data_IF_905454206649
#
_entry.id   IF_905454206649
#
_cell.length_a   1.000
_cell.length_b   1.000
_cell.length_c   1.000
_cell.angle_alpha   90.00
_cell.angle_beta   90.00
_cell.angle_gamma   90.00
#
_symmetry.space_group_name_H-M   'P 1'
#
loop_
_entity.id
_entity.type
_entity.pdbx_description
1 polymer ?
#
# COMPACT_ATOMS: atom_id res chain seq x y z
N UNK A 1 -5.14 -39.64 31.71
CA UNK A 1 -5.11 -41.03 32.99
C UNK A 1 -4.77 -39.90 33.98
N UNK A 2 -5.55 -39.93 35.38
CA UNK A 2 -5.34 -39.27 36.63
C UNK A 2 -4.00 -40.02 37.66
N UNK A 3 -3.03 -39.45 38.38
CA UNK A 3 -2.14 -40.56 39.22
C UNK A 3 -2.99 -41.03 39.96
N UNK A 4 -3.10 -42.07 40.10
CA UNK A 4 -3.79 -43.05 41.05
C UNK A 4 -3.50 -42.80 42.53
N UNK A 5 -2.34 -42.06 42.92
CA UNK A 5 -1.98 -42.02 44.20
C UNK A 5 -2.96 -40.32 44.77
N UNK A 6 -3.35 -40.38 45.66
CA UNK A 6 -4.55 -39.76 45.99
C UNK A 6 -4.13 -38.54 46.34
N UNK A 7 -2.70 -38.02 47.39
CA UNK A 7 -2.08 -36.80 47.30
C UNK A 7 -1.69 -35.98 45.76
N UNK A 8 -0.91 -36.91 45.32
CA UNK A 8 -1.33 -36.43 43.82
C UNK A 8 -1.63 -35.74 42.92
N UNK A 9 -2.85 -36.26 43.24
CA UNK A 9 -4.75 -35.71 42.66
C UNK A 9 -5.33 -34.64 42.29
N UNK A 10 -4.80 -34.65 44.42
CA UNK A 10 -5.06 -32.83 45.33
C UNK A 10 -4.26 -31.72 44.32
N UNK A 11 -3.19 -31.93 44.52
CA UNK A 11 -1.78 -31.59 44.01
C UNK A 11 -2.67 -31.03 42.43
N UNK A 12 -2.48 -31.61 41.83
CA UNK A 12 -2.66 -31.62 40.05
C UNK A 12 -4.22 -31.12 39.95
N UNK A 13 -4.95 -30.95 40.90
CA UNK A 13 -6.39 -31.10 40.76
C UNK A 13 -6.41 -29.35 40.44
N UNK A 14 -5.98 -28.63 40.62
CA UNK A 14 -6.19 -26.84 40.74
C UNK A 14 -5.61 -26.65 38.89
N UNK A 15 -4.39 -27.40 38.96
CA UNK A 15 -4.15 -27.04 36.91
C UNK A 15 -4.81 -27.88 36.11
N UNK A 16 -5.41 -29.04 36.56
CA UNK A 16 -6.25 -29.48 35.45
C UNK A 16 -7.58 -28.61 35.69
N UNK A 17 -8.07 -28.49 36.45
CA UNK A 17 -9.54 -26.76 36.71
C UNK A 17 -8.77 -25.60 35.93
N UNK A 18 -7.72 -25.43 35.98
CA UNK A 18 -7.45 -24.20 35.13
C UNK A 18 -7.24 -24.32 33.69
N UNK A 19 -6.39 -25.65 33.43
CA UNK A 19 -6.52 -25.95 31.95
C UNK A 19 -8.19 -25.81 31.59
N UNK A 20 -9.04 -26.83 32.13
CA UNK A 20 -10.87 -26.89 31.60
C UNK A 20 -11.57 -25.45 31.53
N UNK A 21 -11.02 -24.67 32.30
CA UNK A 21 -11.45 -23.08 32.18
C UNK A 21 -10.72 -22.37 31.14
N UNK A 22 -9.06 -22.53 30.98
CA UNK A 22 -8.68 -21.82 29.47
C UNK A 22 -9.26 -22.16 28.23
N UNK A 23 -9.71 -23.61 28.88
CA UNK A 23 -10.14 -24.30 26.76
C UNK A 23 -11.63 -24.07 26.52
N UNK A 24 -12.50 -23.75 27.54
CA UNK A 24 -13.75 -23.01 27.86
C UNK A 24 -13.35 -21.56 27.10
N UNK A 25 -13.28 -21.07 27.91
CA UNK A 25 -12.62 -19.23 27.54
C UNK A 25 -12.48 -19.05 26.35
N UNK A 26 -11.32 -19.93 25.88
CA UNK A 26 -10.63 -20.29 23.76
C UNK A 26 -11.92 -20.37 23.30
N UNK A 27 -12.95 -21.59 23.21
CA UNK A 27 -14.18 -21.54 22.86
C UNK A 27 -14.97 -20.77 22.78
N UNK A 28 -15.11 -20.11 23.85
CA UNK A 28 -16.36 -18.69 23.64
C UNK A 28 -15.37 -17.54 23.16
N UNK A 29 -14.71 -17.01 23.42
CA UNK A 29 -13.73 -16.19 22.26
C UNK A 29 -13.19 -16.44 21.07
N UNK A 30 -13.62 -17.32 20.31
CA UNK A 30 -13.21 -18.18 19.33
C UNK A 30 -14.95 -18.11 18.50
N UNK A 31 -15.91 -18.03 19.51
CA UNK A 31 -17.16 -18.37 19.01
C UNK A 31 -17.80 -16.69 18.93
N UNK A 32 -17.04 -15.97 19.55
CA UNK A 32 -17.31 -14.49 19.97
C UNK A 32 -16.56 -13.81 18.49
N UNK A 33 -15.42 -13.90 18.52
CA UNK A 33 -14.81 -13.16 17.03
C UNK A 33 -15.39 -13.94 16.05
N UNK A 34 -15.86 -15.09 15.99
CA UNK A 34 -16.28 -15.74 14.77
C UNK A 34 -17.83 -14.95 14.28
N UNK A 35 -18.97 -14.80 14.93
CA UNK A 35 -19.72 -13.92 15.32
C UNK A 35 -19.59 -12.56 15.12
N UNK A 36 -18.71 -12.09 15.56
CA UNK A 36 -18.75 -10.14 15.39
C UNK A 36 -17.82 -10.06 13.42
N UNK A 37 -16.71 -11.06 13.44
CA UNK A 37 -16.11 -11.06 12.29
C UNK A 37 -17.42 -11.09 10.80
N UNK A 38 -18.12 -12.37 11.43
CA UNK A 38 -19.72 -12.86 10.46
C UNK A 38 -20.44 -11.15 9.68
N UNK A 39 -20.73 -10.67 11.20
CA UNK A 39 -21.64 -9.59 11.40
C UNK A 39 -20.62 -8.39 10.41
N UNK A 40 -19.57 -8.37 10.39
CA UNK A 40 -18.77 -7.53 9.38
C UNK A 40 -18.02 -6.14 9.89
N UNK A 41 -17.09 -5.52 9.56
CA UNK A 41 -17.15 -4.06 9.97
C UNK A 41 -17.94 -3.02 9.82
N UNK A 42 -19.71 -3.15 9.34
CA UNK A 42 -20.54 -2.47 9.49
C UNK A 42 -20.64 -2.10 10.48
N UNK A 43 -20.31 -1.29 11.94
CA UNK A 43 -20.62 -0.64 12.81
C UNK A 43 -21.19 0.59 11.80
N UNK A 44 -22.65 0.73 11.45
CA UNK A 44 -23.08 1.86 11.01
C UNK A 44 -23.50 2.60 11.98
N UNK A 45 -21.83 3.78 11.73
CA UNK A 45 -22.05 4.81 12.07
C UNK A 45 -23.32 5.78 11.72
N UNK A 46 -24.25 5.70 12.85
CA UNK A 46 -25.43 6.52 13.03
C UNK A 46 -25.17 8.06 13.15
N UNK A 47 -25.03 8.25 12.07
CA UNK A 47 -24.58 10.05 11.41
C UNK A 47 -23.74 9.99 10.63
N UNK A 48 -23.15 8.93 9.51
CA UNK A 48 -22.51 9.75 8.64
C UNK A 48 -23.28 10.10 7.76
N UNK A 49 -23.67 11.07 7.56
CA UNK A 49 -24.12 11.98 6.39
C UNK A 49 -24.69 10.81 4.97
N UNK A 50 -25.64 10.73 4.41
CA UNK A 50 -26.35 9.92 3.43
C UNK A 50 -25.33 9.71 2.44
N UNK A 51 -24.83 8.34 2.50
CA UNK A 51 -24.05 7.98 1.07
C UNK A 51 -25.50 7.99 0.21
N UNK A 52 -25.27 8.74 -0.76
CA UNK A 52 -26.46 8.28 -2.11
C UNK A 52 -25.92 7.33 -2.95
N UNK A 53 -25.86 5.89 -2.03
CA UNK A 53 -25.74 5.11 -3.53
C UNK A 53 -26.88 4.61 -3.72
N UNK A 54 -26.87 5.00 -5.15
CA UNK A 54 -27.82 4.80 -6.47
C UNK A 54 -27.61 2.96 -6.32
N UNK A 55 -27.90 2.29 -5.85
CA UNK A 55 -28.53 0.41 -6.52
C UNK A 55 -27.82 0.27 -7.46
N UNK A 56 -26.65 -0.80 -7.84
CA UNK A 56 -26.54 -1.08 -8.92
C UNK A 56 -28.23 -1.18 -10.13
N UNK A 57 -27.54 -0.86 -10.92
CA UNK A 57 -28.33 -1.05 -12.59
C UNK A 57 -27.30 -1.55 -13.15
N UNK A 58 -27.94 -2.96 -13.64
CA UNK A 58 -27.93 -3.71 -14.86
C UNK A 58 -27.51 -3.18 -15.97
N UNK A 59 -26.23 -3.66 -16.68
CA UNK A 59 -26.07 -3.13 -17.82
C UNK A 59 -27.05 -2.34 -18.69
N UNK A 60 -27.17 -1.39 -19.29
CA UNK A 60 -27.52 -0.42 -20.45
C UNK A 60 -26.68 0.24 -21.16
N UNK A 61 -26.42 -0.55 -21.99
CA UNK A 61 -25.37 0.34 -22.85
C UNK A 61 -26.00 1.44 -23.83
N UNK A 62 -26.05 2.31 -23.12
CA UNK A 62 -26.32 3.64 -23.44
C UNK A 62 -25.11 4.79 -23.76
N UNK A 63 -24.93 4.62 -24.99
CA UNK A 63 -23.28 5.76 -25.59
C UNK A 63 -24.06 7.59 -25.71
N UNK A 64 -24.13 8.17 -24.31
CA UNK A 64 -24.63 9.41 -24.06
C UNK A 64 -22.62 10.10 -24.14
N UNK A 65 -22.85 10.33 -25.72
CA UNK A 65 -21.66 11.55 -25.63
C UNK A 65 -21.92 12.78 -25.34
N UNK A 66 -22.10 12.92 -23.83
CA UNK A 66 -21.94 14.14 -23.26
C UNK A 66 -20.67 14.99 -22.82
N UNK A 67 -19.96 15.98 -23.61
CA UNK A 67 -18.87 16.58 -23.48
C UNK A 67 -19.90 17.94 -23.01
N UNK A 68 -19.32 17.89 -21.74
CA UNK A 68 -19.39 19.21 -20.63
C UNK A 68 -18.17 19.47 -21.02
N UNK A 69 -17.41 20.06 -21.58
CA UNK A 69 -16.49 21.09 -21.22
C UNK A 69 -16.42 22.12 -20.74
N UNK A 70 -16.67 22.17 -18.90
CA UNK A 70 -16.71 23.29 -18.18
C UNK A 70 -15.54 23.11 -17.66
N UNK A 71 -14.33 23.75 -18.56
CA UNK A 71 -12.99 23.79 -18.10
C UNK A 71 -13.08 25.35 -18.02
N UNK A 72 -13.61 25.93 -17.08
CA UNK A 72 -13.61 27.66 -16.28
C UNK A 72 -12.09 27.37 -15.77
N UNK A 73 -11.19 26.48 -16.27
CA UNK A 73 -10.03 26.57 -15.71
C UNK A 73 -9.34 28.77 -16.02
N UNK A 74 -9.87 29.15 -15.06
CA UNK A 74 -9.38 30.66 -15.00
C UNK A 74 -8.48 30.57 -13.96
N UNK A 75 -7.26 30.58 -14.70
CA UNK A 75 -5.70 30.44 -14.08
C UNK A 75 -4.56 31.31 -14.85
N UNK A 76 -4.56 31.90 -15.51
CA UNK A 76 -4.11 32.43 -16.64
C UNK A 76 -2.74 33.41 -16.36
N UNK A 77 -2.50 34.16 -15.47
CA UNK A 77 -1.86 35.22 -15.25
C UNK A 77 -0.46 33.95 -14.10
N UNK A 78 -1.00 33.43 -12.74
CA UNK A 78 0.72 33.27 -12.18
C UNK A 78 1.55 31.61 -12.24
N UNK A 79 1.34 31.50 -13.61
CA UNK A 79 2.18 30.54 -13.74
C UNK A 79 3.87 31.26 -13.81
N UNK A 80 4.62 30.51 -13.22
CA UNK A 80 6.03 30.52 -13.27
C UNK A 80 6.77 30.43 -14.68
N UNK A 81 7.61 31.23 -15.51
CA UNK A 81 7.59 31.47 -16.55
C UNK A 81 8.14 29.85 -17.58
N UNK A 82 8.86 28.92 -16.67
CA UNK A 82 10.00 27.75 -16.63
C UNK A 82 8.61 27.08 -16.99
N UNK A 83 7.96 26.77 -16.39
CA UNK A 83 6.78 26.07 -16.51
C UNK A 83 5.63 25.93 -18.15
N UNK A 84 5.76 24.27 -18.02
CA UNK A 84 4.74 24.43 -19.57
C UNK A 84 3.43 24.43 -19.45
N UNK A 85 2.63 25.51 -19.68
CA UNK A 85 0.93 25.74 -18.76
C UNK A 85 0.46 24.35 -19.26
N UNK A 86 0.43 23.90 -20.40
CA UNK A 86 0.20 23.13 -20.76
C UNK A 86 0.04 21.33 -20.59
N UNK A 87 1.39 21.52 -20.05
CA UNK A 87 1.91 20.45 -19.23
C UNK A 87 1.46 20.25 -18.02
N UNK A 88 1.32 21.72 -17.59
CA UNK A 88 0.61 21.69 -16.04
C UNK A 88 -0.86 21.12 -16.14
N UNK A 89 -1.72 21.68 -17.15
CA UNK A 89 -3.13 21.51 -16.81
C UNK A 89 -3.22 19.83 -17.51
N UNK A 90 -2.47 19.36 -18.15
CA UNK A 90 -2.86 17.63 -18.09
C UNK A 90 -1.78 16.73 -16.79
N UNK A 91 -1.61 17.71 -15.87
CA UNK A 91 -1.14 17.30 -14.56
C UNK A 91 -2.54 17.39 -13.95
N UNK A 92 -3.31 19.24 -13.52
CA UNK A 92 -4.36 18.43 -13.30
C UNK A 92 -5.87 17.75 -13.43
N UNK A 93 -5.61 17.72 -14.91
CA UNK A 93 -6.23 16.93 -15.31
C UNK A 93 -6.30 15.37 -15.02
N UNK A 94 -4.83 14.17 -14.83
CA UNK A 94 -4.78 13.36 -14.43
C UNK A 94 -5.19 13.02 -12.80
N UNK A 95 -4.52 14.54 -11.93
CA UNK A 95 -5.28 14.57 -10.63
C UNK A 95 -6.66 14.40 -10.63
N UNK A 96 -7.56 15.29 -11.36
CA UNK A 96 -9.25 14.81 -11.21
C UNK A 96 -9.46 13.49 -11.59
N UNK A 97 -8.34 12.74 -12.48
CA UNK A 97 -8.84 11.24 -13.14
C UNK A 97 -8.56 10.12 -12.28
N UNK A 98 -7.45 10.71 -11.41
CA UNK A 98 -7.39 9.57 -10.45
C UNK A 98 -8.22 10.16 -8.90
N UNK A 99 -8.96 10.79 -8.76
CA UNK A 99 -9.92 10.97 -7.74
C UNK A 99 -9.26 12.44 -6.98
N UNK A 100 -8.56 12.83 -6.63
CA UNK A 100 -7.98 13.47 -6.33
C UNK A 100 -7.28 14.84 -6.54
N UNK A 101 -8.22 16.08 -6.99
CA UNK A 101 -8.41 17.27 -7.37
C UNK A 101 -7.19 18.30 -6.44
N UNK A 102 -6.66 19.03 -6.98
CA UNK A 102 -5.70 19.72 -6.17
C UNK A 102 -6.54 20.97 -5.34
N UNK A 103 -6.46 20.99 -4.29
CA UNK A 103 -7.18 22.31 -3.16
C UNK A 103 -6.15 23.40 -4.01
N UNK A 104 -6.67 24.54 -3.62
CA UNK A 104 -5.38 26.05 -4.17
C UNK A 104 -4.21 26.29 -3.08
N UNK A 105 -4.17 25.36 -2.37
CA UNK A 105 -3.20 25.64 -1.14
C UNK A 105 -2.37 24.41 -1.68
N UNK A 106 -2.64 23.55 -2.00
CA UNK A 106 -2.02 21.96 -2.70
C UNK A 106 -1.55 22.85 -4.35
N UNK A 107 -1.52 23.51 -4.89
CA UNK A 107 -1.19 24.18 -6.25
C UNK A 107 0.13 25.27 -5.60
N UNK A 108 0.24 25.97 -4.44
CA UNK A 108 0.42 26.98 -4.06
C UNK A 108 2.03 26.02 -3.76
N UNK A 109 1.90 25.28 -2.91
CA UNK A 109 3.33 24.17 -2.58
C UNK A 109 3.57 23.32 -3.52
N UNK A 110 3.21 23.24 -4.57
CA UNK A 110 2.99 22.39 -6.08
C UNK A 110 4.04 23.09 -6.86
N UNK A 111 4.18 24.97 -6.77
CA UNK A 111 4.50 25.93 -7.43
C UNK A 111 6.23 25.92 -6.79
N UNK A 112 5.86 26.10 -5.49
CA UNK A 112 7.29 26.24 -4.88
C UNK A 112 8.11 24.96 -4.54
N UNK A 113 7.66 23.59 -4.77
CA UNK A 113 8.43 22.57 -4.92
C UNK A 113 9.03 22.43 -6.42
N UNK A 114 8.04 23.02 -7.45
CA UNK A 114 8.95 22.84 -9.04
C UNK A 114 9.76 24.03 -8.85
N UNK A 115 9.59 25.09 -8.06
CA UNK A 115 10.44 26.10 -8.08
C UNK A 115 11.83 25.55 -7.54
N UNK A 116 11.77 24.95 -6.76
CA UNK A 116 12.59 24.67 -6.28
C UNK A 116 13.93 23.21 -7.34
N UNK A 117 13.07 22.50 -7.67
CA UNK A 117 13.76 21.46 -8.50
C UNK A 117 14.09 22.66 -9.94
N UNK A 118 13.84 23.62 -10.41
CA UNK A 118 14.61 24.06 -11.37
C UNK A 118 15.47 25.00 -11.19
N UNK A 119 15.82 25.32 -9.69
CA UNK A 119 16.95 26.16 -9.40
C UNK A 119 17.55 24.91 -9.17
N UNK A 120 17.42 23.56 -8.88
CA UNK A 120 18.55 22.98 -9.39
C UNK A 120 19.27 22.49 -10.75
N UNK A 121 18.08 22.14 -11.49
CA UNK A 121 18.60 22.46 -12.94
C UNK A 121 17.57 22.63 -14.01
N UNK A 122 17.90 23.42 -14.33
CA UNK A 122 16.81 23.74 -15.65
C UNK A 122 16.58 22.65 -16.07
N UNK A 123 15.12 23.35 -16.44
CA UNK A 123 14.28 22.01 -16.65
C UNK A 123 13.62 21.05 -16.31
N UNK A 124 14.19 20.63 -14.68
CA UNK A 124 13.56 19.65 -13.86
C UNK A 124 11.98 19.90 -13.39
N UNK A 125 11.64 21.09 -13.84
CA UNK A 125 10.19 21.58 -13.12
C UNK A 125 9.17 20.68 -14.26
N UNK A 126 9.67 20.71 -15.53
CA UNK A 126 8.97 19.95 -16.37
C UNK A 126 9.09 18.49 -16.47
N UNK A 127 10.02 17.89 -16.60
CA UNK A 127 10.40 16.73 -16.25
C UNK A 127 10.11 16.24 -15.05
N UNK A 128 9.78 16.63 -13.75
CA UNK A 128 9.05 16.77 -12.32
C UNK A 128 7.32 15.88 -12.98
N UNK A 129 6.77 16.86 -13.67
CA UNK A 129 5.30 16.99 -14.21
C UNK A 129 5.23 16.09 -14.82
N UNK A 130 6.22 15.72 -16.46
CA UNK A 130 6.25 14.53 -17.01
C UNK A 130 5.94 13.08 -16.52
N UNK A 131 6.78 12.79 -15.40
CA UNK A 131 7.34 11.49 -14.73
C UNK A 131 6.05 11.38 -13.61
N UNK A 132 5.39 12.35 -12.88
CA UNK A 132 4.17 12.39 -12.36
C UNK A 132 3.13 12.13 -13.14
N UNK A 133 3.17 12.60 -14.04
CA UNK A 133 1.70 12.07 -14.83
C UNK A 133 1.93 10.73 -15.88
N UNK A 134 3.44 10.02 -16.30
CA UNK A 134 3.58 8.92 -16.70
C UNK A 134 3.26 7.97 -15.68
N UNK A 135 3.47 8.16 -14.29
CA UNK A 135 3.11 6.96 -13.01
C UNK A 135 2.35 7.61 -12.33
N UNK A 136 0.81 8.44 -12.84
CA UNK A 136 -0.37 8.69 -12.30
C UNK A 136 -0.15 9.26 -10.59
N UNK A 137 1.27 9.33 -10.22
CA UNK A 137 1.20 9.99 -8.82
C UNK A 137 0.98 11.30 -8.16
N UNK A 138 0.60 11.13 -7.11
CA UNK A 138 -0.41 12.75 -6.95
C UNK A 138 0.50 13.42 -6.22
N UNK A 139 1.62 13.57 -6.49
CA UNK A 139 2.82 14.34 -6.25
C UNK A 139 3.96 14.46 -7.36
N UNK A 140 4.36 15.54 -7.13
CA UNK A 140 5.71 16.10 -7.69
C UNK A 140 7.24 15.53 -7.35
N UNK A 141 8.21 14.68 -7.64
CA UNK A 141 9.47 14.37 -6.90
C UNK A 141 10.52 15.31 -7.64
N UNK A 142 12.13 15.07 -7.18
CA UNK A 142 13.30 15.84 -7.85
C UNK A 142 13.34 15.01 -8.88
N UNK A 143 13.61 15.75 -10.09
CA UNK A 143 13.97 14.20 -11.29
C UNK A 143 15.39 13.58 -10.92
N UNK A 144 15.59 12.18 -11.20
CA UNK A 144 16.65 11.41 -10.62
C UNK A 144 17.91 12.05 -11.90
N UNK A 145 18.95 12.61 -11.70
CA UNK A 145 19.87 12.41 -12.39
C UNK A 145 20.10 10.98 -13.72
N UNK A 146 20.84 11.36 -14.60
CA UNK A 146 20.59 10.16 -15.62
C UNK A 146 21.44 9.08 -15.13
N UNK A 147 22.36 9.03 -14.55
CA UNK A 147 22.93 8.48 -14.04
C UNK A 147 22.85 7.30 -12.66
N UNK A 148 21.59 6.75 -12.13
CA UNK A 148 21.31 5.70 -11.52
C UNK A 148 19.79 4.74 -12.08
N UNK A 149 20.64 3.65 -12.11
CA UNK A 149 20.27 2.55 -12.14
C UNK A 149 19.22 2.38 -11.22
N UNK A 150 17.84 1.79 -11.48
CA UNK A 150 16.69 1.42 -10.44
C UNK A 150 17.76 0.49 -9.30
N UNK A 151 17.71 1.08 -7.91
CA UNK A 151 18.19 0.44 -7.18
C UNK A 151 17.23 -1.13 -6.68
N UNK A 152 17.92 -2.14 -6.89
CA UNK A 152 17.17 -3.06 -6.63
C UNK A 152 16.08 -2.72 -5.24
N UNK A 153 14.74 -2.95 -5.74
CA UNK A 153 13.72 -2.64 -4.14
C UNK A 153 14.70 -3.89 -3.14
N UNK A 154 14.43 -3.67 -1.94
CA UNK A 154 15.04 -4.84 -1.15
C UNK A 154 13.86 -5.58 -0.95
N UNK A 155 13.99 -7.13 -1.50
CA UNK A 155 12.69 -8.27 -1.57
C UNK A 155 13.46 -8.62 -0.20
N UNK A 156 12.35 -8.99 0.68
CA UNK A 156 12.61 -9.64 1.90
C UNK A 156 12.77 -11.17 1.12
N UNK A 157 13.58 -12.13 1.86
CA UNK A 157 12.97 -13.13 1.07
C UNK A 157 12.77 -14.10 1.83
N UNK A 158 11.97 -14.62 1.20
CA UNK A 158 10.66 -15.19 1.85
C UNK A 158 11.42 -16.65 2.67
N UNK A 159 11.04 -17.61 3.49
CA UNK A 159 11.68 -18.59 4.60
C UNK A 159 12.01 -19.32 3.46
N UNK A 160 11.72 -19.80 2.33
CA UNK A 160 11.42 -20.97 1.71
C UNK A 160 12.44 -20.67 0.45
N UNK A 161 12.94 -19.13 0.27
CA UNK A 161 14.41 -18.61 -0.47
C UNK A 161 15.22 -19.16 0.59
N UNK A 162 15.11 -18.99 1.86
CA UNK A 162 16.19 -18.64 2.92
C UNK A 162 17.00 -20.11 3.00
N UNK A 163 16.18 -21.33 3.33
CA UNK A 163 16.23 -22.19 3.45
C UNK A 163 16.83 -23.28 2.53
N UNK A 164 16.12 -22.74 1.05
CA UNK A 164 16.91 -23.43 -0.20
C UNK A 164 18.27 -23.51 -0.01
N UNK A 165 18.22 -21.51 -0.16
CA UNK A 165 19.95 -21.34 -0.07
C UNK A 165 20.64 -21.62 0.78
N UNK A 166 20.42 -21.93 2.10
CA UNK A 166 21.23 -22.89 3.59
C UNK A 166 21.38 -23.95 2.59
N UNK A 167 20.35 -25.20 2.40
CA UNK A 167 20.48 -26.25 1.92
C UNK A 167 21.88 -26.67 0.69
N UNK A 168 21.76 -25.50 -0.40
CA UNK A 168 22.64 -24.81 -1.25
C UNK A 168 23.84 -24.57 -0.85
N UNK A 169 24.04 -23.94 -0.37
CA UNK A 169 25.36 -23.89 0.52
C UNK A 169 26.15 -24.91 1.18
N UNK A 170 25.49 -25.72 2.07
CA UNK A 170 25.49 -27.10 2.58
C UNK A 170 26.16 -28.23 1.86
N UNK A 171 24.74 -28.27 0.31
CA UNK A 171 25.88 -29.05 -0.64
C UNK A 171 27.10 -29.01 -1.29
N UNK A 172 27.12 -27.67 -1.65
CA UNK A 172 28.41 -26.97 -1.76
C UNK A 172 29.71 -27.42 -1.03
N UNK A 173 29.39 -27.16 -0.03
CA UNK A 173 30.60 -27.22 1.11
C UNK A 173 30.95 -28.89 1.42
N UNK A 174 30.04 -29.52 1.41
CA UNK A 174 30.06 -31.36 1.16
C UNK A 174 31.05 -31.65 0.20
N UNK A 175 30.63 -31.02 -1.31
CA UNK A 175 31.25 -31.18 -2.20
C UNK A 175 32.72 -30.74 -2.53
N UNK A 176 33.11 -29.91 -1.40
CA UNK A 176 34.26 -29.68 -1.41
C UNK A 176 35.16 -30.62 -1.05
N UNK A 177 34.77 -30.92 0.28
CA UNK A 177 35.19 -31.47 1.28
C UNK A 177 35.49 -33.44 0.99
N UNK A 178 34.98 -33.74 -0.03
CA UNK A 178 34.75 -34.97 -0.80
C UNK A 178 35.71 -35.40 -2.17
N UNK A 179 35.59 -33.63 -2.53
CA UNK A 179 36.43 -33.79 -3.87
C UNK A 179 38.18 -33.63 -4.13
N UNK A 180 38.84 -33.85 -2.60
CA UNK A 180 40.32 -33.85 -2.56
C UNK A 180 41.14 -35.09 -2.46
N UNK A 181 40.60 -36.18 -2.59
CA UNK A 181 40.90 -37.56 -2.69
C UNK A 181 40.67 -38.43 -4.02
N UNK A 182 40.98 -37.58 -5.23
CA UNK A 182 41.25 -38.29 -6.18
C UNK A 182 42.28 -37.08 -7.12
N UNK A 183 43.74 -37.31 -6.80
CA UNK A 183 44.82 -36.95 -7.80
C UNK A 183 45.85 -37.73 -7.13
#
# INVERSE_FOLDING_TARGET
>A
ILPTNNLISIIFEPFLNQFKRDAEKYQITCEARKKAGSKGGKQKVANASKCKQKVAKVADNKNDNKNKNDNDIKNDNDLPIFINKDLFNSFIEMRVKIKKPLTDKAKELLLKDLTNFENLRAGNANIALENSIKNSWQGVFEPKPNNQQQQPKQTFLTKQQIEQNQNMQIFSNLQKKHGSDNA
#
